data_IF_618264247190
#
_entry.id   IF_618264247190
#
_cell.length_a   1.000
_cell.length_b   1.000
_cell.length_c   1.000
_cell.angle_alpha   90.00
_cell.angle_beta   90.00
_cell.angle_gamma   90.00
#
_symmetry.space_group_name_H-M   'P 1'
#
loop_
_entity.id
_entity.type
_entity.pdbx_description
1 polymer ?
#
# COMPACT_ATOMS: atom_id res chain seq x y z
N UNK A 1 33.54 -13.69 24.98
CA UNK A 1 31.75 -13.77 25.45
C UNK A 1 32.43 -12.36 26.47
N UNK A 2 31.51 -11.13 26.15
CA UNK A 2 30.89 -10.24 25.10
C UNK A 2 31.08 -8.93 25.12
N UNK A 3 31.88 -8.26 24.86
CA UNK A 3 31.98 -6.33 24.80
C UNK A 3 30.61 -6.15 23.16
N UNK A 4 30.68 -6.84 22.36
CA UNK A 4 29.75 -6.58 21.28
C UNK A 4 28.21 -6.79 22.04
N UNK A 5 27.62 -7.89 22.11
CA UNK A 5 26.98 -8.22 22.39
C UNK A 5 25.59 -7.21 23.55
N UNK A 6 26.41 -6.47 25.02
CA UNK A 6 26.16 -6.10 25.51
C UNK A 6 25.60 -4.70 24.60
N UNK A 7 26.52 -3.65 23.65
CA UNK A 7 26.12 -2.64 23.18
C UNK A 7 24.70 -2.94 22.21
N UNK A 8 25.03 -3.96 21.40
CA UNK A 8 23.89 -3.79 20.89
C UNK A 8 22.36 -4.08 21.57
N UNK A 9 22.31 -4.97 22.82
CA UNK A 9 21.56 -5.02 23.58
C UNK A 9 21.21 -4.12 24.54
N UNK A 10 21.56 -3.30 24.28
CA UNK A 10 21.60 -1.47 24.70
C UNK A 10 21.16 -1.24 24.20
N UNK A 11 21.52 -0.77 22.53
CA UNK A 11 20.88 0.02 21.34
C UNK A 11 19.56 -0.74 21.15
N UNK A 12 19.17 -1.41 21.14
CA UNK A 12 18.12 -2.42 21.07
C UNK A 12 16.60 -2.07 22.18
N UNK A 13 16.86 -1.58 23.43
CA UNK A 13 16.85 -1.42 24.68
C UNK A 13 16.28 0.14 24.60
N UNK A 14 17.08 1.09 23.75
CA UNK A 14 17.07 2.75 23.80
C UNK A 14 16.18 2.95 22.53
N UNK A 15 15.93 1.91 21.50
CA UNK A 15 15.44 2.01 20.09
C UNK A 15 13.97 1.54 20.80
N UNK A 16 13.12 0.73 21.61
CA UNK A 16 12.39 0.37 21.88
C UNK A 16 11.89 1.26 23.19
N UNK A 17 12.51 1.92 23.41
CA UNK A 17 12.18 2.90 24.49
C UNK A 17 11.64 4.01 23.54
N UNK A 18 12.20 4.56 22.77
CA UNK A 18 12.22 5.39 22.21
C UNK A 18 10.94 5.61 20.62
N UNK A 19 10.81 4.41 20.35
CA UNK A 19 9.85 4.08 19.27
C UNK A 19 9.13 2.71 19.76
N UNK A 20 8.14 2.81 20.73
CA UNK A 20 7.28 1.92 21.07
C UNK A 20 6.21 1.59 20.06
N UNK A 21 6.49 2.08 19.09
CA UNK A 21 5.40 1.71 17.48
C UNK A 21 6.34 0.29 16.71
N UNK A 22 7.30 0.12 17.11
CA UNK A 22 8.12 -0.72 16.00
C UNK A 22 8.16 -1.94 16.97
N UNK A 23 7.89 -2.63 15.90
CA UNK A 23 8.00 -4.44 16.37
C UNK A 23 9.61 -4.64 16.36
N UNK A 24 9.46 -5.81 16.99
CA UNK A 24 10.99 -6.29 17.79
C UNK A 24 11.49 -6.47 15.99
N UNK A 25 10.87 -6.58 15.04
CA UNK A 25 11.23 -7.21 13.71
C UNK A 25 11.73 -6.15 13.29
N UNK A 26 11.22 -4.92 13.23
CA UNK A 26 11.55 -3.59 12.68
C UNK A 26 13.02 -3.11 13.22
N UNK A 27 12.89 -3.48 14.88
CA UNK A 27 14.04 -2.52 15.61
C UNK A 27 15.52 -3.62 15.03
N UNK A 28 15.19 -4.98 15.12
CA UNK A 28 16.29 -5.72 14.90
C UNK A 28 17.18 -5.24 12.80
N UNK A 29 15.75 -4.91 12.20
CA UNK A 29 16.55 -4.80 10.74
C UNK A 29 16.88 -3.25 10.85
N UNK A 30 16.69 -2.48 11.95
CA UNK A 30 17.39 -1.19 12.15
C UNK A 30 18.84 -1.51 12.69
N UNK A 31 19.34 -2.48 13.59
CA UNK A 31 20.37 -2.69 13.85
C UNK A 31 21.40 -3.64 13.11
N UNK A 32 20.82 -3.97 12.33
CA UNK A 32 21.40 -5.05 11.36
C UNK A 32 21.89 -4.21 9.59
N UNK A 33 21.02 -3.23 9.38
CA UNK A 33 21.08 -2.42 8.29
C UNK A 33 21.49 -0.79 8.14
N UNK A 34 22.34 -1.09 7.24
CA UNK A 34 22.64 0.70 6.95
C UNK A 34 21.76 1.59 6.61
N UNK A 35 21.47 2.32 7.29
CA UNK A 35 20.56 3.88 6.58
C UNK A 35 20.11 3.54 5.41
N UNK A 36 20.56 3.43 4.15
CA UNK A 36 20.49 2.89 2.61
C UNK A 36 19.74 1.82 2.36
N UNK A 37 19.79 1.06 3.61
CA UNK A 37 19.24 -0.69 2.95
C UNK A 37 17.76 -0.15 3.54
N UNK A 38 17.30 0.43 4.50
CA UNK A 38 16.09 1.08 5.19
C UNK A 38 15.54 1.54 4.26
N UNK A 39 16.31 3.09 3.61
CA UNK A 39 15.70 3.68 2.58
C UNK A 39 15.23 2.39 1.30
N UNK A 40 16.08 2.04 1.24
CA UNK A 40 15.35 0.76 -0.37
C UNK A 40 14.18 -0.10 0.03
N UNK A 41 14.39 -0.39 1.17
CA UNK A 41 13.05 -1.28 1.94
C UNK A 41 11.71 0.09 1.74
N UNK A 42 12.02 0.82 1.99
CA UNK A 42 10.97 1.87 2.66
C UNK A 42 10.23 1.94 0.89
N UNK A 43 11.08 2.34 -0.16
CA UNK A 43 11.14 2.68 -1.39
C UNK A 43 10.51 1.31 -1.76
N UNK A 44 10.77 0.13 -1.62
CA UNK A 44 10.53 -1.17 -2.46
C UNK A 44 8.87 -1.39 -1.51
N UNK A 45 8.36 -1.36 -0.10
CA UNK A 45 7.13 -1.09 0.02
C UNK A 45 6.42 -0.33 -0.33
N UNK A 46 6.58 1.10 -0.39
CA UNK A 46 5.77 2.38 -1.40
C UNK A 46 5.55 1.69 -2.70
N UNK A 47 6.29 1.10 -3.47
CA UNK A 47 6.40 0.98 -4.90
C UNK A 47 5.31 -0.75 -4.91
N UNK A 48 5.29 -1.29 -3.92
CA UNK A 48 4.44 -2.79 -3.67
C UNK A 48 2.93 -1.88 -3.49
N UNK A 49 2.63 -1.11 -2.25
CA UNK A 49 1.46 -0.42 -2.35
C UNK A 49 0.89 0.30 -3.35
N UNK A 50 1.68 1.38 -3.96
CA UNK A 50 1.25 2.13 -5.50
C UNK A 50 0.97 1.14 -6.17
N UNK A 51 1.47 -0.36 -6.43
CA UNK A 51 0.79 -1.10 -7.61
C UNK A 51 0.02 -2.15 -7.20
N UNK A 52 -0.24 -2.42 -6.12
CA UNK A 52 -1.88 -3.44 -5.63
C UNK A 52 -2.86 -1.63 -5.49
N UNK A 53 -2.63 -0.38 -4.90
CA UNK A 53 -3.61 0.54 -5.07
C UNK A 53 -3.97 0.52 -6.71
N UNK A 54 -2.78 0.23 -7.40
CA UNK A 54 -3.48 0.31 -9.15
C UNK A 54 -3.88 -0.63 -9.71
N UNK A 55 -3.99 -1.57 -9.03
CA UNK A 55 -4.03 -3.21 -9.53
C UNK A 55 -5.80 -2.98 -8.86
N UNK A 56 -6.38 -2.51 -7.75
CA UNK A 56 -7.59 -2.08 -7.64
C UNK A 56 -8.62 -1.62 -8.33
N UNK A 57 -7.62 -0.02 -8.48
CA UNK A 57 -8.19 0.87 -9.61
C UNK A 57 -8.62 0.10 -10.58
N UNK A 58 -7.89 -0.35 -11.40
CA UNK A 58 -7.72 -1.16 -12.85
C UNK A 58 -8.74 -2.05 -12.31
N UNK A 59 -8.79 -3.30 -11.71
CA UNK A 59 -10.00 -4.26 -11.84
C UNK A 59 -11.52 -3.23 -11.74
N UNK A 60 -11.85 -2.41 -10.42
CA UNK A 60 -12.90 -1.60 -10.52
C UNK A 60 -13.24 -1.07 -11.74
N UNK A 61 -12.05 -0.10 -12.56
CA UNK A 61 -12.49 0.99 -13.68
C UNK A 61 -13.34 -0.37 -15.18
N UNK A 62 -12.38 -1.49 -14.67
CA UNK A 62 -12.85 -2.72 -15.63
C UNK A 62 -14.42 -2.94 -15.71
N UNK A 63 -14.15 -3.03 -14.18
CA UNK A 63 -15.58 -3.52 -14.13
C UNK A 63 -16.83 -2.77 -14.25
N UNK A 64 -16.67 -1.52 -13.86
CA UNK A 64 -17.97 -0.69 -13.95
C UNK A 64 -17.96 -0.14 -15.89
N UNK A 65 -16.97 -0.27 -16.33
CA UNK A 65 -17.01 -0.51 -17.69
C UNK A 65 -17.92 -1.90 -18.50
N UNK A 66 -17.32 -2.85 -18.22
CA UNK A 66 -18.80 -4.19 -18.38
C UNK A 66 -19.66 -3.82 -17.78
N UNK A 67 -20.34 -3.23 -16.84
CA UNK A 67 -21.46 -3.00 -16.54
C UNK A 67 -22.17 -1.95 -16.97
N UNK A 68 -21.66 -1.11 -17.56
CA UNK A 68 -21.91 0.10 -18.72
C UNK A 68 -22.57 -0.34 -19.91
N UNK A 69 -21.54 -1.46 -20.62
CA UNK A 69 -22.08 -1.98 -21.85
C UNK A 69 -23.31 -3.28 -21.61
N UNK A 70 -23.14 -3.87 -20.64
CA UNK A 70 -24.47 -5.40 -20.35
C UNK A 70 -25.79 -3.98 -20.38
N UNK A 71 -25.42 -2.71 -19.35
CA UNK A 71 -26.72 -2.40 -19.01
C UNK A 71 -27.04 -1.83 -20.51
N UNK A 72 -26.28 -1.37 -21.92
CA UNK A 72 -26.95 -0.61 -22.64
C UNK A 72 -26.81 1.05 -22.58
N UNK A 73 -25.20 1.58 -21.53
CA UNK A 73 -25.46 2.82 -21.17
C UNK A 73 -24.09 3.20 -22.07
N UNK A 74 -24.07 4.55 -22.28
CA UNK A 74 -22.63 4.75 -22.55
C UNK A 74 -21.41 4.64 -21.48
N UNK A 75 -20.61 3.93 -22.11
CA UNK A 75 -19.23 3.81 -21.88
C UNK A 75 -18.00 4.58 -21.71
N UNK A 76 -17.59 4.57 -20.07
CA UNK A 76 -16.60 5.51 -20.19
C UNK A 76 -14.76 5.34 -20.22
N UNK A 77 -14.27 6.06 -20.51
CA UNK A 77 -12.68 5.67 -21.39
C UNK A 77 -12.35 5.38 -19.91
N UNK A 78 -11.78 4.36 -20.03
CA UNK A 78 -10.64 3.54 -19.05
C UNK A 78 -9.77 4.39 -18.23
N UNK A 79 -9.24 5.76 -19.39
CA UNK A 79 -7.87 6.74 -18.68
C UNK A 79 -8.96 7.63 -17.99
N UNK A 80 -10.21 8.40 -17.95
CA UNK A 80 -10.80 8.95 -17.35
C UNK A 80 -11.49 8.07 -15.47
N UNK A 81 -11.80 6.83 -16.05
CA UNK A 81 -11.94 6.20 -14.70
C UNK A 81 -10.69 5.61 -13.31
N UNK A 82 -9.16 5.86 -14.57
CA UNK A 82 -8.04 5.41 -13.88
C UNK A 82 -7.46 6.56 -13.25
N UNK A 83 -8.14 8.08 -13.57
CA UNK A 83 -7.99 9.17 -12.90
C UNK A 83 -8.67 9.56 -11.64
N UNK A 84 -9.98 8.51 -11.24
CA UNK A 84 -10.90 8.52 -10.21
C UNK A 84 -10.12 8.04 -9.04
N UNK A 85 -10.34 8.45 -7.94
CA UNK A 85 -10.43 7.68 -6.49
C UNK A 85 -10.91 6.33 -6.26
N UNK A 86 -10.33 5.12 -5.11
CA UNK A 86 -11.38 4.06 -5.23
C UNK A 86 -12.93 4.66 -5.00
N UNK A 87 -12.95 5.79 -3.65
CA UNK A 87 -14.31 6.16 -3.27
C UNK A 87 -15.31 6.36 -4.78
N UNK A 88 -14.80 7.23 -5.36
CA UNK A 88 -15.59 7.97 -6.50
C UNK A 88 -15.87 6.44 -8.02
N UNK A 89 -14.93 5.83 -7.82
CA UNK A 89 -15.28 4.42 -8.53
C UNK A 89 -16.51 3.37 -7.72
N UNK A 90 -16.38 3.44 -7.01
CA UNK A 90 -17.34 2.65 -6.04
C UNK A 90 -18.80 3.60 -6.15
N UNK A 91 -18.93 4.65 -6.23
CA UNK A 91 -19.93 5.65 -6.50
C UNK A 91 -20.64 5.10 -6.97
N UNK A 92 -19.98 4.98 -8.92
CA UNK A 92 -20.39 4.92 -10.04
C UNK A 92 -21.03 3.52 -9.93
N UNK A 93 -19.74 2.33 -9.60
CA UNK A 93 -20.55 1.38 -9.67
C UNK A 93 -21.71 0.47 -8.87
N UNK A 94 -21.76 1.47 -7.49
CA UNK A 94 -22.99 1.41 -6.80
C UNK A 94 -24.56 2.05 -7.69
N UNK A 95 -24.17 3.45 -8.15
CA UNK A 95 -25.24 3.99 -9.56
C UNK A 95 -25.86 2.92 -10.11
N UNK A 96 -24.49 2.27 -11.15
CA UNK A 96 -25.03 1.46 -12.37
C UNK A 96 -25.83 0.27 -11.48
N UNK A 97 -25.14 -0.14 -10.22
CA UNK A 97 -25.95 -1.57 -9.90
C UNK A 97 -27.04 -1.48 -9.04
N UNK A 98 -27.60 0.06 -8.96
CA UNK A 98 -29.04 0.56 -8.44
C UNK A 98 -30.12 0.76 -9.61
N UNK A 99 -29.47 0.98 -11.01
CA UNK A 99 -30.34 0.97 -12.44
C UNK A 99 -30.43 -0.73 -12.77
N UNK A 100 -30.37 -1.55 -12.03
CA UNK A 100 -29.92 -3.02 -12.54
C UNK A 100 -31.41 -3.92 -11.45
#
# INVERSE_FOLDING_TARGET
>A
MYKGEMLSNWLEYVIRQRFSELSEQEVRMMLHLTPQELIQIALKERVQQGMQKGKQIGLLAGEIRLAQRILKRQVTEFNELGRKTKKELQAIWRELAALN
#
